data_IF_287111874146
#
_entry.id   IF_287111874146
#
_cell.length_a   1.000
_cell.length_b   1.000
_cell.length_c   1.000
_cell.angle_alpha   90.00
_cell.angle_beta   90.00
_cell.angle_gamma   90.00
#
_symmetry.space_group_name_H-M   'P 1'
#
loop_
_entity.id
_entity.type
_entity.pdbx_description
1 polymer ?
#
# COMPACT_ATOMS: atom_id res chain seq x y z
N UNK A 1 3.26 -3.38 10.27
CA UNK A 1 3.49 -2.85 8.82
C UNK A 1 2.42 -1.35 8.30
N UNK A 2 3.12 -0.43 8.73
CA UNK A 2 2.45 0.89 8.50
C UNK A 2 3.83 1.81 8.39
N UNK A 3 5.27 1.98 8.34
CA UNK A 3 5.98 1.98 8.05
C UNK A 3 6.33 2.45 6.47
N UNK A 4 6.16 1.38 5.35
CA UNK A 4 6.53 1.53 4.68
C UNK A 4 5.31 1.74 3.34
N UNK A 5 5.36 2.74 2.63
CA UNK A 5 4.45 3.23 1.84
C UNK A 5 3.28 2.73 0.90
N UNK A 6 3.24 1.21 1.27
CA UNK A 6 2.21 0.47 0.32
C UNK A 6 1.08 -0.18 1.44
N UNK A 7 1.32 0.30 3.04
CA UNK A 7 0.74 0.24 3.97
C UNK A 7 -0.73 0.68 3.87
N UNK A 8 -1.66 0.29 3.33
CA UNK A 8 -3.09 0.90 3.43
C UNK A 8 -3.83 0.75 4.82
N UNK A 9 -4.55 1.09 5.11
CA UNK A 9 -5.81 0.51 6.19
C UNK A 9 -5.54 -0.91 6.83
N UNK A 10 -4.43 -1.77 6.50
CA UNK A 10 -4.28 -3.47 6.64
C UNK A 10 -3.95 -3.33 7.96
N UNK A 11 -4.20 -4.15 9.04
CA UNK A 11 -3.78 -4.61 9.73
C UNK A 11 -4.11 -3.52 11.44
N UNK A 12 -4.93 -2.28 10.82
CA UNK A 12 -5.47 -1.41 11.66
C UNK A 12 -6.22 -1.97 13.33
N UNK A 13 -7.27 -3.46 12.85
CA UNK A 13 -7.69 -3.93 12.92
C UNK A 13 -7.12 -4.72 14.35
N UNK A 14 -6.30 -5.69 13.74
CA UNK A 14 -5.51 -6.29 14.90
C UNK A 14 -4.52 -5.66 15.72
N UNK A 15 -4.05 -4.21 15.38
CA UNK A 15 -3.82 -3.14 16.23
C UNK A 15 -4.08 -2.43 17.15
N UNK A 16 -5.32 -2.36 17.21
CA UNK A 16 -6.19 -2.03 17.86
C UNK A 16 -6.84 -3.15 19.03
N UNK A 17 -7.09 -4.26 18.10
CA UNK A 17 -7.11 -5.15 19.30
C UNK A 17 -6.21 -5.85 20.27
N UNK A 18 -4.83 -6.07 19.66
CA UNK A 18 -3.65 -6.20 20.32
C UNK A 18 -3.44 -5.35 21.69
N UNK A 19 -3.57 -4.07 20.90
CA UNK A 19 -2.63 -3.12 21.94
C UNK A 19 -3.62 -2.09 22.58
N UNK A 20 -4.97 -2.20 22.08
CA UNK A 20 -5.87 -1.11 22.55
C UNK A 20 -6.03 0.62 21.74
N UNK A 21 -6.98 1.07 21.87
CA UNK A 21 -7.19 1.64 20.95
C UNK A 21 -6.59 2.73 21.02
N UNK A 22 -5.83 3.34 22.25
CA UNK A 22 -4.94 4.59 22.77
C UNK A 22 -3.68 4.05 21.40
N UNK A 23 -3.33 3.11 21.95
CA UNK A 23 -1.95 2.76 21.30
C UNK A 23 -1.92 2.84 19.85
N UNK A 24 -2.84 2.22 19.70
CA UNK A 24 -3.37 2.23 18.10
C UNK A 24 -3.05 3.68 17.31
N UNK A 25 -3.54 4.75 17.98
CA UNK A 25 -3.72 5.68 17.79
C UNK A 25 -2.47 6.84 17.74
N UNK A 26 -2.20 6.67 18.67
CA UNK A 26 -0.67 7.27 19.10
C UNK A 26 0.24 6.80 17.95
N UNK A 27 0.57 5.24 17.91
CA UNK A 27 0.97 4.55 16.85
C UNK A 27 1.18 5.27 15.40
N UNK A 28 -0.14 5.69 15.15
CA UNK A 28 -0.90 6.40 13.54
C UNK A 28 -0.54 7.66 13.15
N UNK A 29 0.30 8.36 13.92
CA UNK A 29 -0.11 9.51 14.15
C UNK A 29 1.95 9.70 14.76
N UNK A 30 2.44 9.21 15.61
CA UNK A 30 3.90 9.16 15.04
C UNK A 30 4.61 8.73 14.33
N UNK A 31 4.26 7.56 13.78
CA UNK A 31 5.00 6.74 13.03
C UNK A 31 5.07 7.65 11.72
N UNK A 32 4.51 8.36 11.04
CA UNK A 32 4.31 8.94 9.91
C UNK A 32 5.67 10.45 9.67
N UNK A 33 5.30 10.63 10.92
CA UNK A 33 6.21 12.34 11.78
C UNK A 33 7.57 11.46 11.40
N UNK A 34 8.40 10.12 12.12
CA UNK A 34 9.38 10.00 12.65
C UNK A 34 9.84 9.07 11.36
N UNK A 35 8.94 8.49 10.40
CA UNK A 35 9.44 7.97 8.85
C UNK A 35 9.16 7.98 8.14
N UNK A 36 7.92 9.00 7.83
CA UNK A 36 7.26 9.27 6.53
C UNK A 36 7.61 10.25 6.01
N UNK A 37 7.53 11.27 7.23
CA UNK A 37 8.36 12.89 6.74
C UNK A 37 10.01 12.37 6.25
N UNK A 38 10.53 12.22 7.10
CA UNK A 38 12.06 12.17 6.52
C UNK A 38 12.27 11.28 5.43
N UNK A 39 11.73 10.67 4.80
CA UNK A 39 11.71 10.05 3.96
C UNK A 39 11.29 10.42 2.61
N UNK A 40 10.14 10.90 2.88
CA UNK A 40 9.72 11.96 1.83
C UNK A 40 10.32 12.94 1.16
N UNK A 41 11.15 13.71 2.27
CA UNK A 41 12.14 14.73 1.99
C UNK A 41 13.77 14.19 1.49
N UNK A 42 14.19 12.97 1.96
CA UNK A 42 15.41 12.60 1.18
C UNK A 42 14.81 12.04 -0.26
N UNK A 43 13.91 10.90 -0.13
CA UNK A 43 13.33 11.12 -1.74
C UNK A 43 13.17 12.52 -2.46
N UNK A 44 13.20 13.34 -2.35
CA UNK A 44 12.07 14.28 -3.23
C UNK A 44 13.31 15.26 -3.51
N UNK A 45 14.52 14.80 -2.60
CA UNK A 45 15.99 15.62 -3.06
C UNK A 45 16.70 14.81 -4.04
N UNK A 46 16.74 13.57 -3.35
CA UNK A 46 18.11 12.59 -4.48
C UNK A 46 16.17 12.97 -5.55
N UNK A 47 15.41 12.51 -6.03
CA UNK A 47 14.43 12.51 -7.09
C UNK A 47 15.32 13.74 -8.09
N UNK A 48 15.21 15.08 -7.50
CA UNK A 48 15.83 16.31 -8.29
C UNK A 48 16.76 16.45 -8.70
N UNK A 49 17.87 15.36 -7.95
CA UNK A 49 19.46 15.60 -7.65
C UNK A 49 19.75 14.31 -8.99
N UNK A 50 19.50 12.99 -9.03
CA UNK A 50 19.04 12.07 -9.71
C UNK A 50 17.78 11.37 -10.64
N UNK A 51 17.18 11.84 -11.68
CA UNK A 51 16.71 11.68 -12.59
C UNK A 51 16.79 10.10 -13.17
N UNK A 52 16.66 9.43 -12.75
CA UNK A 52 16.97 8.16 -13.39
C UNK A 52 15.78 6.97 -13.29
N UNK A 53 15.31 6.32 -14.26
CA UNK A 53 14.26 5.08 -14.88
C UNK A 53 14.12 4.35 -13.65
N UNK A 54 15.42 4.07 -12.87
CA UNK A 54 15.65 2.66 -12.34
C UNK A 54 15.62 3.00 -10.38
N UNK A 55 15.08 4.20 -10.11
CA UNK A 55 14.80 4.43 -9.06
C UNK A 55 15.61 4.62 -8.30
N UNK A 56 15.37 4.29 -6.75
CA UNK A 56 15.84 4.22 -5.70
C UNK A 56 17.18 3.44 -5.71
N UNK A 57 17.78 2.38 -6.49
CA UNK A 57 18.57 1.28 -6.72
C UNK A 57 19.77 1.96 -7.18
N UNK A 58 19.15 3.38 -8.25
CA UNK A 58 20.52 3.66 -9.07
C UNK A 58 21.28 4.83 -7.23
N UNK A 59 19.96 5.70 -6.84
CA UNK A 59 21.26 6.51 -5.59
C UNK A 59 21.87 5.50 -4.97
N UNK A 60 21.67 4.13 -4.60
CA UNK A 60 22.86 3.34 -3.86
C UNK A 60 23.70 3.21 -5.21
N UNK A 61 23.73 2.80 -6.06
CA UNK A 61 24.72 2.40 -7.09
C UNK A 61 25.57 3.69 -6.46
N UNK A 62 24.84 5.13 -6.59
CA UNK A 62 25.90 6.05 -6.68
C UNK A 62 26.67 6.55 -5.25
N UNK A 63 26.04 6.25 -4.14
CA UNK A 63 26.31 6.63 -3.09
C UNK A 63 27.28 5.69 -2.26
N UNK A 64 27.02 4.73 -2.33
CA UNK A 64 27.82 3.26 -1.85
C UNK A 64 28.29 1.99 -2.61
N UNK A 65 29.45 1.66 -1.74
CA UNK A 65 29.98 0.25 -2.99
C UNK A 65 29.02 -0.91 -3.21
N UNK A 66 29.86 -1.52 -4.21
CA UNK A 66 29.11 -2.27 -5.01
C UNK A 66 28.56 -3.52 -4.41
N UNK A 67 28.85 -3.75 -2.73
CA UNK A 67 28.39 -4.65 -2.33
C UNK A 67 27.11 -4.45 -1.56
N UNK A 68 27.24 -2.98 -1.24
CA UNK A 68 26.00 -2.85 -0.76
C UNK A 68 24.83 -2.89 -1.80
N UNK A 69 25.20 -2.06 -3.01
CA UNK A 69 24.08 -1.98 -3.71
C UNK A 69 23.69 -3.48 -4.36
N UNK A 70 24.37 -4.40 -4.02
CA UNK A 70 23.92 -5.92 -4.16
C UNK A 70 22.95 -6.26 -3.17
N UNK A 71 23.34 -5.98 -2.07
CA UNK A 71 22.64 -6.46 -0.44
C UNK A 71 21.42 -5.28 -1.04
N UNK A 72 21.20 -4.35 -1.55
CA UNK A 72 19.86 -3.85 -1.34
C UNK A 72 18.77 -4.39 -2.61
N UNK A 73 19.79 -4.25 -3.66
CA UNK A 73 19.24 -5.07 -5.12
C UNK A 73 18.39 -6.48 -4.43
N UNK A 74 18.96 -7.47 -3.68
CA UNK A 74 18.51 -8.60 -3.68
C UNK A 74 17.26 -8.35 -2.94
N UNK A 75 18.05 -7.32 -1.53
CA UNK A 75 16.76 -6.96 -0.46
C UNK A 75 15.10 -6.43 -1.68
N UNK A 76 15.03 -5.85 -2.58
CA UNK A 76 14.34 -5.07 -2.86
C UNK A 76 13.36 -6.62 -3.64
N UNK A 77 14.32 -7.10 -4.57
CA UNK A 77 13.40 -8.74 -4.85
C UNK A 77 13.01 -9.63 -4.07
N UNK A 78 13.25 -9.96 -2.79
CA UNK A 78 12.54 -10.15 -1.44
C UNK A 78 11.15 -9.56 -1.41
N UNK A 79 11.50 -8.03 -0.75
CA UNK A 79 10.60 -7.55 -0.74
C UNK A 79 9.27 -7.67 -1.69
N UNK A 80 9.38 -7.47 -2.66
CA UNK A 80 8.71 -7.59 -3.94
C UNK A 80 8.02 -8.93 -3.93
N UNK A 81 8.38 -9.93 -4.12
CA UNK A 81 7.87 -11.28 -3.48
C UNK A 81 7.14 -11.26 -2.50
N UNK A 82 7.79 -10.78 -1.24
CA UNK A 82 6.59 -10.90 -0.26
C UNK A 82 5.32 -10.34 -0.44
N UNK A 83 5.71 -9.08 -1.05
CA UNK A 83 4.16 -8.45 -1.07
C UNK A 83 3.36 -8.99 -2.43
N UNK A 84 3.92 -9.34 -3.24
CA UNK A 84 2.87 -10.25 -4.10
C UNK A 84 2.26 -11.70 -3.26
N UNK A 85 2.83 -12.25 -2.54
CA UNK A 85 1.91 -13.11 -2.03
C UNK A 85 1.48 -12.43 -1.23
N UNK A 86 1.33 -11.63 -0.45
CA UNK A 86 0.62 -10.68 0.98
C UNK A 86 -1.24 -10.67 0.04
N UNK A 87 -0.65 -9.60 -0.88
CA UNK A 87 -1.74 -8.99 -1.66
C UNK A 87 -3.31 -9.90 -1.77
N UNK A 88 -2.86 -11.05 -2.58
CA UNK A 88 -3.97 -11.80 -2.79
C UNK A 88 -4.92 -12.52 -1.50
N UNK A 89 -3.81 -13.08 -0.45
CA UNK A 89 -4.08 -13.45 0.77
C UNK A 89 -5.44 -12.30 1.40
N UNK A 90 -4.42 -10.90 1.53
CA UNK A 90 -5.51 -10.13 2.18
C UNK A 90 -7.11 -9.53 1.30
N UNK A 91 -6.77 -9.69 0.04
CA UNK A 91 -8.31 -9.54 -0.84
C UNK A 91 -9.01 -10.41 -0.62
N UNK A 92 -8.72 -11.66 -0.55
CA UNK A 92 -9.58 -13.22 -0.33
C UNK A 92 -10.45 -12.66 1.31
N UNK A 93 -9.28 -12.41 1.95
CA UNK A 93 -9.74 -12.43 3.70
C UNK A 93 -10.49 -10.92 4.45
N UNK A 94 -10.48 -10.08 3.25
CA UNK A 94 -11.51 -9.11 2.90
C UNK A 94 -13.22 -9.73 2.27
N UNK A 95 -12.77 -10.20 1.31
CA UNK A 95 -14.02 -10.37 0.87
C UNK A 95 -14.55 -11.55 1.71
N UNK A 96 -14.24 -12.44 2.48
CA UNK A 96 -14.55 -14.03 2.66
C UNK A 96 -15.13 -13.24 4.15
N UNK A 97 -15.03 -11.93 4.81
CA UNK A 97 -15.33 -11.31 5.55
C UNK A 97 -16.13 -10.49 5.83
N UNK A 98 -16.79 -10.25 4.52
CA UNK A 98 -18.34 -9.80 4.29
C UNK A 98 -19.46 -10.95 3.51
N UNK A 99 -18.50 -12.02 2.51
CA UNK A 99 -19.30 -12.93 2.20
C UNK A 99 -18.71 -14.61 3.41
N UNK A 100 -19.71 -15.43 3.53
CA UNK A 100 -19.28 -16.81 3.67
C UNK A 100 -18.83 -17.53 3.09
N UNK A 101 -17.48 -17.74 2.97
CA UNK A 101 -16.55 -18.20 1.79
C UNK A 101 -16.03 -19.96 2.70
N UNK A 102 -16.01 -20.87 2.04
CA UNK A 102 -15.32 -22.06 2.10
C UNK A 102 -13.85 -21.96 1.41
N UNK A 103 -13.36 -22.94 2.35
CA UNK A 103 -11.74 -22.92 1.82
C UNK A 103 -11.64 -22.76 0.64
N UNK A 104 -12.39 -24.02 -0.48
CA UNK A 104 -12.22 -23.63 -2.12
C UNK A 104 -12.68 -22.07 -2.41
N UNK A 105 -13.37 -21.55 -1.82
CA UNK A 105 -14.22 -20.36 -2.82
C UNK A 105 -12.62 -19.11 -1.90
N UNK A 106 -12.09 -19.11 -0.80
CA UNK A 106 -10.82 -18.56 -0.72
C UNK A 106 -9.39 -18.60 -1.89
N UNK A 107 -9.33 -19.75 -1.64
CA UNK A 107 -8.09 -20.02 -2.96
C UNK A 107 -9.02 -20.22 -4.01
N UNK A 108 -9.97 -19.73 -4.64
CA UNK A 108 -10.06 -19.47 -6.02
C UNK A 108 -10.16 -18.20 -6.43
N UNK A 109 -10.94 -17.42 -5.26
CA UNK A 109 -10.08 -16.18 -4.99
C UNK A 109 -8.72 -15.35 -5.25
N UNK A 110 -8.21 -16.05 -4.36
CA UNK A 110 -6.31 -15.83 -4.60
C UNK A 110 -5.79 -16.50 -6.00
N UNK A 111 -6.18 -16.97 -6.50
CA UNK A 111 -6.11 -17.61 -7.71
C UNK A 111 -6.10 -16.21 -8.70
N UNK A 112 -7.57 -16.21 -8.86
CA UNK A 112 -8.54 -15.55 -9.46
C UNK A 112 -7.62 -13.78 -9.68
N UNK A 113 -7.32 -13.75 -8.53
CA UNK A 113 -6.37 -12.39 -8.20
C UNK A 113 -4.69 -12.53 -8.91
N UNK A 114 -4.37 -13.63 -8.55
CA UNK A 114 -2.72 -13.49 -9.14
C UNK A 114 -3.27 -13.59 -10.70
N UNK A 115 -4.29 -14.42 -11.15
CA UNK A 115 -4.13 -14.50 -12.44
C UNK A 115 -4.92 -12.88 -13.36
N UNK A 116 -5.69 -12.18 -12.78
CA UNK A 116 -5.82 -11.22 -13.49
C UNK A 116 -4.60 -10.14 -13.00
N UNK A 117 -3.90 -10.19 -12.11
CA UNK A 117 -2.93 -9.54 -12.22
C UNK A 117 -1.83 -10.07 -13.08
N UNK A 118 -1.42 -11.26 -13.32
CA UNK A 118 -0.82 -11.87 -14.21
C UNK A 118 -1.05 -11.20 -15.71
N UNK A 119 -2.40 -11.45 -16.02
CA UNK A 119 -2.95 -10.73 -17.28
C UNK A 119 -2.64 -9.35 -17.53
N UNK A 120 -3.29 -8.22 -16.64
CA UNK A 120 -2.65 -7.16 -16.28
C UNK A 120 -1.26 -6.84 -17.24
N UNK A 121 -0.25 -7.24 -16.00
CA UNK A 121 0.96 -7.28 -16.17
C UNK A 121 1.72 -7.55 -17.85
N UNK A 122 0.81 -8.49 -18.42
CA UNK A 122 1.34 -9.33 -19.91
C UNK A 122 0.77 -8.56 -20.84
N UNK A 123 -0.27 -7.54 -20.48
CA UNK A 123 -1.26 -6.63 -21.64
C UNK A 123 -0.05 -5.70 -21.30
N UNK A 124 0.87 -5.03 -20.58
CA UNK A 124 1.56 -3.93 -20.87
C UNK A 124 1.77 -3.04 -19.55
N UNK A 125 2.62 -2.72 -19.62
CA UNK A 125 2.79 -1.00 -18.18
C UNK A 125 2.12 -0.14 -18.34
N UNK A 126 1.40 0.49 -19.91
CA UNK A 126 0.57 0.92 -19.89
C UNK A 126 -0.93 0.91 -19.48
N UNK A 127 -1.08 -0.48 -19.85
CA UNK A 127 -2.43 -0.62 -19.41
C UNK A 127 -2.45 -0.96 -17.51
N UNK A 128 -1.34 -1.32 -16.85
CA UNK A 128 -1.12 -1.31 -15.72
C UNK A 128 -1.23 -0.10 -15.19
N UNK A 129 -0.66 0.82 -15.60
CA UNK A 129 -0.90 2.33 -15.24
C UNK A 129 -2.44 3.16 -14.95
N UNK A 130 -3.04 3.21 -16.33
CA UNK A 130 -4.50 2.98 -16.34
C UNK A 130 -5.40 2.27 -15.11
N UNK A 131 -5.02 1.35 -15.30
CA UNK A 131 -5.76 0.47 -14.17
C UNK A 131 -5.70 0.91 -12.95
N UNK A 132 -4.14 1.30 -12.47
CA UNK A 132 -3.82 2.04 -10.83
C UNK A 132 -4.71 2.71 -10.84
N UNK A 133 -4.63 4.03 -11.82
CA UNK A 133 -5.83 5.36 -11.35
C UNK A 133 -6.57 5.05 -11.61
N UNK A 134 -7.70 4.28 -11.82
CA UNK A 134 -9.07 4.12 -11.86
C UNK A 134 -9.08 3.38 -10.51
N UNK A 135 -8.43 2.79 -9.90
CA UNK A 135 -8.70 1.78 -8.81
C UNK A 135 -8.06 2.57 -7.43
N UNK A 136 -7.34 3.97 -7.50
CA UNK A 136 -6.89 4.93 -6.87
C UNK A 136 -8.19 5.67 -6.90
N UNK A 137 -9.15 5.81 -7.64
CA UNK A 137 -9.99 6.73 -8.29
C UNK A 137 -11.61 6.02 -7.25
N UNK A 138 -11.39 4.97 -7.88
CA UNK A 138 -12.57 3.88 -6.57
C UNK A 138 -12.23 3.56 -4.99
N UNK A 139 -10.80 3.23 -4.60
CA UNK A 139 -10.48 3.25 -3.14
C UNK A 139 -10.74 4.60 -2.44
N UNK A 140 -10.46 6.15 -3.13
CA UNK A 140 -10.92 7.19 -2.53
C UNK A 140 -12.39 7.44 -2.33
N UNK A 141 -12.91 7.13 -3.43
CA UNK A 141 -14.29 7.37 -4.05
C UNK A 141 -15.10 7.45 -2.84
N UNK A 142 -15.58 6.26 -1.95
CA UNK A 142 -16.26 5.60 -0.55
C UNK A 142 -15.53 6.48 0.58
N UNK A 143 -14.56 6.73 1.18
CA UNK A 143 -14.07 8.16 1.70
C UNK A 143 -14.59 9.15 1.60
N UNK A 144 -14.31 9.84 0.32
CA UNK A 144 -14.99 11.28 0.01
C UNK A 144 -16.25 11.30 -0.16
N UNK A 145 -17.02 10.27 -0.61
CA UNK A 145 -18.59 10.04 -0.24
C UNK A 145 -18.94 10.41 1.55
N UNK A 146 -18.54 9.78 2.00
CA UNK A 146 -18.43 9.78 3.79
C UNK A 146 -18.12 10.88 3.99
N UNK A 147 -17.01 11.46 3.79
CA UNK A 147 -16.71 13.19 4.83
C UNK A 147 -17.98 14.17 3.78
N UNK A 148 -18.04 14.18 2.69
CA UNK A 148 -18.98 14.74 2.36
C UNK A 148 -20.56 14.64 2.83
N UNK A 149 -21.31 13.51 3.36
CA UNK A 149 -22.49 13.00 3.52
C UNK A 149 -22.39 13.65 4.88
N UNK A 150 -21.36 13.52 5.46
CA UNK A 150 -21.02 13.74 7.04
C UNK A 150 -21.13 15.34 7.33
N UNK A 151 -20.13 16.16 6.28
CA UNK A 151 -20.40 17.52 6.29
C UNK A 151 -22.01 18.21 6.18
N UNK A 152 -22.72 17.58 5.10
CA UNK A 152 -24.43 17.77 5.16
C UNK A 152 -25.04 17.82 5.80
N UNK A 153 -25.13 16.60 7.25
CA UNK A 153 -25.20 15.86 8.30
C UNK A 153 -25.10 16.99 9.13
N UNK A 154 -23.91 17.62 9.52
CA UNK A 154 -23.14 18.45 10.41
C UNK A 154 -23.89 19.72 10.11
N UNK A 155 -23.76 20.29 9.28
CA UNK A 155 -24.66 21.50 8.91
C UNK A 155 -26.04 22.02 9.11
N UNK A 156 -26.52 20.47 9.46
CA UNK A 156 -28.23 20.53 10.05
C UNK A 156 -28.41 20.53 11.54
N UNK A 157 -26.99 21.11 12.15
CA UNK A 157 -27.04 20.69 13.90
C UNK A 157 -26.62 22.21 14.15
N UNK A 158 -26.61 22.79 13.47
CA UNK A 158 -26.25 24.52 13.91
C UNK A 158 -27.12 25.47 14.00
N UNK A 159 -28.44 25.31 13.88
CA UNK A 159 -29.73 26.15 13.89
C UNK A 159 -30.56 25.50 14.80
#
# INVERSE_FOLDING_TARGET
MYTLTTSGAYGVEESVMGGGAMLSILSILIIPILMGIPTALVVTELTCAVPSDASFLMWFQLSFHRSIYLGMAILSILYTFVDNALYPVLFSDYICSVSHCNRWSSSLLRLGMLLLTFILNVLGIETVGVTTVLLTIFTVAPFACMCIVQQLRSNFYVN
#
